data_IF_177581649959
#
_entry.id   IF_177581649959
#
_cell.length_a   1.000
_cell.length_b   1.000
_cell.length_c   1.000
_cell.angle_alpha   90.00
_cell.angle_beta   90.00
_cell.angle_gamma   90.00
#
_symmetry.space_group_name_H-M   'P 1'
#
loop_
_entity.id
_entity.type
_entity.pdbx_description
1 polymer ?
#
# COMPACT_ATOMS: atom_id res chain seq x y z
N UNK A 1 48.08 -23.01 26.64
CA UNK A 1 48.05 -22.57 25.31
C UNK A 1 48.06 -24.13 24.52
N UNK A 2 46.90 -24.66 24.30
CA UNK A 2 46.82 -26.01 23.54
C UNK A 2 46.01 -25.33 22.44
N UNK A 3 47.08 -25.40 21.33
CA UNK A 3 46.83 -25.39 19.61
C UNK A 3 45.80 -26.53 19.42
N UNK A 4 44.25 -26.92 19.41
CA UNK A 4 43.87 -27.97 18.68
C UNK A 4 43.17 -27.01 17.67
N UNK A 5 44.23 -27.69 16.03
CA UNK A 5 43.90 -26.86 14.97
C UNK A 5 42.85 -28.56 14.77
N UNK A 6 42.03 -28.23 14.54
CA UNK A 6 40.90 -28.96 13.97
C UNK A 6 41.60 -28.69 12.74
N UNK A 7 41.81 -29.37 11.82
CA UNK A 7 41.66 -29.52 10.47
C UNK A 7 40.75 -28.84 9.61
N UNK A 8 40.41 -27.50 9.55
CA UNK A 8 39.22 -26.73 8.91
C UNK A 8 39.63 -26.48 7.70
N UNK A 9 38.94 -27.32 6.48
CA UNK A 9 39.25 -27.10 5.29
C UNK A 9 38.50 -25.95 5.23
N UNK A 10 38.25 -24.97 4.34
CA UNK A 10 37.65 -23.86 4.26
C UNK A 10 36.57 -24.39 3.34
N UNK A 11 35.18 -24.22 2.99
CA UNK A 11 34.12 -24.76 2.42
C UNK A 11 33.72 -25.04 0.80
N UNK A 12 34.66 -24.01 0.29
CA UNK A 12 34.90 -24.48 -1.18
C UNK A 12 36.02 -25.22 -1.35
N UNK A 13 36.49 -26.10 -0.49
CA UNK A 13 37.10 -27.56 -0.69
C UNK A 13 37.04 -28.80 0.00
N UNK A 14 35.59 -28.39 0.51
CA UNK A 14 34.56 -29.51 1.16
C UNK A 14 34.05 -30.25 -0.14
N UNK A 15 34.06 -31.64 -0.28
CA UNK A 15 33.16 -32.16 -0.80
C UNK A 15 31.85 -31.97 -0.60
N UNK A 16 30.89 -32.50 -1.57
CA UNK A 16 29.27 -32.35 -1.12
C UNK A 16 28.69 -33.09 -0.03
N UNK A 17 29.37 -34.42 0.02
CA UNK A 17 28.80 -34.57 1.62
C UNK A 17 29.31 -34.36 2.77
N UNK A 18 30.94 -33.93 2.70
CA UNK A 18 31.36 -32.62 3.78
C UNK A 18 30.98 -31.66 3.96
N UNK A 19 30.07 -30.76 3.10
CA UNK A 19 29.69 -29.66 2.72
C UNK A 19 28.38 -29.75 3.41
N UNK A 20 27.57 -30.77 3.36
CA UNK A 20 26.18 -31.11 3.89
C UNK A 20 26.23 -31.72 5.14
N UNK A 21 27.49 -31.92 5.68
CA UNK A 21 27.55 -32.27 7.34
C UNK A 21 27.66 -31.42 7.97
N UNK A 22 28.55 -30.50 7.72
CA UNK A 22 28.92 -29.47 7.76
C UNK A 22 27.74 -28.30 7.88
N UNK A 23 27.00 -27.92 6.99
CA UNK A 23 25.61 -27.34 7.16
C UNK A 23 24.59 -27.24 8.27
N UNK A 24 24.82 -29.03 8.71
CA UNK A 24 23.65 -29.78 9.65
C UNK A 24 24.49 -29.48 11.05
N UNK A 25 26.02 -29.47 11.24
CA UNK A 25 26.22 -29.38 12.45
C UNK A 25 26.55 -27.61 12.68
N UNK A 26 26.19 -26.75 11.97
CA UNK A 26 26.34 -25.25 11.88
C UNK A 26 25.10 -24.33 11.47
N UNK A 27 24.11 -25.44 11.54
CA UNK A 27 22.49 -24.65 11.50
C UNK A 27 22.38 -23.65 12.30
N UNK A 28 22.41 -23.48 13.25
CA UNK A 28 21.95 -22.30 14.16
C UNK A 28 23.41 -21.36 13.86
N UNK A 29 23.91 -21.14 13.80
CA UNK A 29 24.86 -20.33 13.24
C UNK A 29 24.70 -19.41 12.67
N UNK A 30 24.56 -18.08 13.11
CA UNK A 30 24.03 -16.74 12.22
C UNK A 30 24.77 -16.41 10.77
N UNK A 31 26.02 -16.82 10.75
CA UNK A 31 27.22 -16.58 9.99
C UNK A 31 27.05 -17.90 9.15
N UNK A 32 26.18 -19.08 8.59
CA UNK A 32 26.51 -20.20 7.88
C UNK A 32 25.93 -19.35 6.61
N UNK A 33 26.92 -18.96 5.51
CA UNK A 33 26.40 -18.92 4.07
C UNK A 33 25.55 -18.85 3.68
N UNK A 34 24.75 -17.34 4.03
CA UNK A 34 24.03 -17.06 2.80
C UNK A 34 24.10 -14.81 2.62
N UNK A 35 23.85 -14.52 1.92
CA UNK A 35 23.95 -13.03 1.18
C UNK A 35 22.61 -12.71 2.47
N UNK A 36 23.05 -11.74 3.06
CA UNK A 36 21.80 -11.48 3.67
C UNK A 36 21.00 -10.40 3.09
N UNK A 37 19.88 -11.07 2.49
CA UNK A 37 18.99 -10.73 1.80
C UNK A 37 18.58 -9.24 2.75
N UNK A 38 18.74 -8.08 2.47
CA UNK A 38 17.80 -7.02 3.54
C UNK A 38 16.72 -6.88 2.65
N UNK A 39 16.39 -7.68 3.92
CA UNK A 39 14.22 -7.75 4.23
C UNK A 39 13.86 -6.23 4.26
N UNK A 40 13.47 -5.77 2.86
CA UNK A 40 12.91 -4.16 2.87
C UNK A 40 11.85 -4.29 3.28
N UNK A 41 10.71 -4.16 4.52
CA UNK A 41 9.37 -4.65 4.64
C UNK A 41 8.61 -3.34 4.00
N UNK A 42 7.75 -4.10 3.29
CA UNK A 42 6.46 -3.33 2.45
C UNK A 42 6.10 -1.87 3.45
N UNK A 43 6.76 -0.79 2.96
CA UNK A 43 6.49 0.23 3.82
C UNK A 43 4.77 1.23 3.61
N UNK A 44 3.87 0.04 3.33
CA UNK A 44 2.49 0.13 3.39
C UNK A 44 1.36 -0.11 4.11
N UNK A 45 0.74 0.39 4.72
CA UNK A 45 -0.08 -0.31 5.08
C UNK A 45 -1.28 -0.75 4.43
N UNK A 46 -1.57 -1.95 4.71
CA UNK A 46 -2.69 -2.88 4.26
C UNK A 46 -3.68 -2.44 4.59
N UNK A 47 -4.96 -2.82 3.74
CA UNK A 47 -6.24 -2.23 3.51
C UNK A 47 -7.20 -3.28 2.88
N UNK A 48 -8.10 -3.97 4.13
CA UNK A 48 -8.60 -5.24 3.18
C UNK A 48 -10.37 -4.94 3.13
N UNK A 49 -11.00 -4.82 2.21
CA UNK A 49 -12.51 -4.77 2.13
C UNK A 49 -13.37 -5.33 1.67
N UNK A 50 -13.91 -6.20 2.16
CA UNK A 50 -15.28 -6.79 1.27
C UNK A 50 -16.36 -5.92 0.35
N UNK A 51 -16.43 -6.56 -0.72
CA UNK A 51 -17.29 -6.29 -1.60
C UNK A 51 -17.94 -7.21 -2.05
N UNK A 52 -19.24 -6.74 -2.25
CA UNK A 52 -20.32 -7.39 -2.91
C UNK A 52 -19.61 -8.33 -4.38
N UNK A 53 -20.31 -9.29 -5.03
CA UNK A 53 -19.55 -9.61 -6.42
C UNK A 53 -20.12 -8.78 -7.49
N UNK A 54 -21.52 -8.20 -7.24
CA UNK A 54 -21.89 -7.20 -8.79
C UNK A 54 -20.56 -6.26 -8.73
N UNK A 55 -20.61 -5.88 -7.03
CA UNK A 55 -19.45 -3.73 -6.95
C UNK A 55 -18.18 -4.40 -7.73
N UNK A 56 -17.55 -5.57 -7.30
CA UNK A 56 -16.28 -5.55 -7.09
C UNK A 56 -16.00 -5.49 -8.78
N UNK A 57 -17.08 -6.45 -9.73
CA UNK A 57 -16.83 -5.96 -11.54
C UNK A 57 -17.37 -4.46 -11.64
N UNK A 58 -18.25 -4.02 -10.94
CA UNK A 58 -17.92 -2.75 -11.55
C UNK A 58 -17.22 -1.88 -11.17
N UNK A 59 -16.78 -1.80 -9.74
CA UNK A 59 -15.07 -0.90 -10.25
C UNK A 59 -14.02 -1.28 -10.45
N UNK A 60 -13.59 -2.89 -10.75
CA UNK A 60 -12.77 -3.00 -11.93
C UNK A 60 -12.93 -2.80 -13.32
N UNK A 61 -14.43 -2.61 -13.98
CA UNK A 61 -14.45 -2.11 -15.24
C UNK A 61 -14.33 -0.56 -14.96
N UNK A 62 -14.53 0.05 -13.87
CA UNK A 62 -14.47 1.80 -13.98
C UNK A 62 -13.37 1.60 -13.51
N UNK A 63 -12.07 1.28 -13.28
CA UNK A 63 -10.89 1.07 -13.15
C UNK A 63 -9.78 1.48 -14.63
N UNK A 64 -10.32 0.07 -15.52
CA UNK A 64 -10.08 -0.59 -16.43
C UNK A 64 -10.55 0.96 -17.52
N UNK A 65 -11.66 1.03 -17.70
CA UNK A 65 -11.81 2.18 -18.51
C UNK A 65 -11.54 3.78 -17.88
N UNK A 66 -10.68 3.56 -16.58
CA UNK A 66 -10.10 4.85 -16.35
C UNK A 66 -8.21 4.60 -16.51
N UNK A 67 -7.74 4.31 -16.71
CA UNK A 67 -6.55 3.09 -17.10
C UNK A 67 -5.51 2.99 -15.76
N UNK A 68 -6.44 3.22 -14.78
CA UNK A 68 -6.09 2.90 -13.53
C UNK A 68 -6.13 1.18 -13.04
N UNK A 69 -4.82 0.87 -12.17
CA UNK A 69 -5.13 -0.46 -11.35
C UNK A 69 -6.21 -0.20 -10.11
N UNK A 70 -7.00 -1.08 -9.59
CA UNK A 70 -8.20 -1.37 -9.06
C UNK A 70 -7.92 -0.86 -7.88
N UNK A 71 -6.54 -1.12 -7.49
CA UNK A 71 -5.85 -0.69 -6.26
C UNK A 71 -5.84 1.49 -6.23
N UNK A 72 -5.42 1.73 -7.37
CA UNK A 72 -4.84 3.27 -7.51
C UNK A 72 -6.53 4.04 -7.81
N UNK A 73 -7.51 3.28 -8.40
CA UNK A 73 -8.52 3.67 -8.50
C UNK A 73 -9.19 3.73 -7.43
N UNK A 74 -9.25 2.95 -6.41
CA UNK A 74 -10.13 2.59 -4.96
C UNK A 74 -8.79 3.60 -4.41
N UNK A 75 -8.16 4.21 -4.24
CA UNK A 75 -7.05 5.50 -3.32
C UNK A 75 -7.39 6.69 -3.88
N UNK A 76 -7.35 6.89 -5.36
CA UNK A 76 -8.58 8.03 -5.67
C UNK A 76 -9.53 8.78 -5.30
N UNK A 77 -10.56 7.43 -5.40
CA UNK A 77 -11.84 7.66 -4.88
C UNK A 77 -12.12 7.56 -3.56
N UNK A 78 -11.30 7.36 -2.45
CA UNK A 78 -11.51 7.78 -1.21
C UNK A 78 -10.75 8.70 -1.20
N UNK A 79 -9.85 9.49 -1.40
CA UNK A 79 -8.96 10.73 -1.20
C UNK A 79 -9.87 11.55 -1.90
N UNK A 80 -10.77 11.06 -3.03
CA UNK A 80 -11.98 12.07 -3.56
C UNK A 80 -12.56 12.47 -2.99
N UNK A 81 -13.24 11.38 -1.95
CA UNK A 81 -14.28 11.00 -1.03
C UNK A 81 -13.96 11.89 0.24
N UNK A 82 -12.93 12.10 0.71
CA UNK A 82 -12.72 12.63 1.59
C UNK A 82 -12.10 13.97 1.64
N UNK A 83 -12.00 14.71 0.49
CA UNK A 83 -11.89 16.01 0.09
C UNK A 83 -13.17 16.20 -0.10
N UNK A 84 -13.68 15.70 -0.88
CA UNK A 84 -15.57 16.39 -0.97
C UNK A 84 -16.72 15.95 0.11
N UNK A 85 -16.16 15.43 1.13
CA UNK A 85 -16.93 15.88 2.58
C UNK A 85 -16.68 17.30 3.40
N UNK A 86 -15.60 17.75 2.48
CA UNK A 86 -15.60 19.29 2.66
C UNK A 86 -16.33 20.28 1.81
N UNK A 87 -17.67 19.55 0.96
CA UNK A 87 -19.07 20.61 1.26
C UNK A 87 -19.51 20.90 2.41
N UNK A 88 -19.45 22.07 2.71
CA UNK A 88 -19.69 22.94 3.67
C UNK A 88 -21.69 22.80 3.23
N UNK A 89 -22.04 21.90 3.58
CA UNK A 89 -23.92 22.23 2.97
C UNK A 89 -24.34 23.42 3.82
N UNK A 90 -24.23 24.06 5.14
CA UNK A 90 -24.58 25.48 5.86
C UNK A 90 -23.70 26.44 4.65
N UNK A 91 -22.48 26.07 4.31
CA UNK A 91 -22.74 27.48 3.45
C UNK A 91 -22.99 27.76 2.29
N UNK A 92 -23.04 26.60 1.64
CA UNK A 92 -23.68 26.24 0.07
C UNK A 92 -24.96 26.63 0.23
N UNK A 93 -25.42 26.71 1.51
CA UNK A 93 -27.51 27.05 1.55
C UNK A 93 -27.26 28.37 1.52
N UNK A 94 -26.35 29.07 2.73
CA UNK A 94 -26.45 30.50 2.67
C UNK A 94 -26.18 30.97 1.39
N UNK A 95 -25.12 30.64 0.79
CA UNK A 95 -24.93 31.18 -0.83
C UNK A 95 -25.86 31.02 -1.54
N UNK A 96 -26.60 30.07 -1.93
CA UNK A 96 -28.04 29.83 -2.43
C UNK A 96 -28.79 31.14 -2.00
N UNK A 97 -29.06 31.37 -0.70
CA UNK A 97 -30.31 32.38 0.16
C UNK A 97 -29.79 33.71 -0.52
N UNK A 98 -28.75 33.83 -0.38
CA UNK A 98 -27.61 35.13 -0.99
C UNK A 98 -28.62 35.64 -2.49
N UNK A 99 -28.15 34.29 -3.35
CA UNK A 99 -28.04 34.52 -4.67
C UNK A 99 -30.14 34.53 -5.22
N UNK A 100 -30.57 34.22 -4.20
CA UNK A 100 -31.77 34.28 -4.38
C UNK A 100 -32.50 35.51 -3.72
N UNK A 101 -31.76 36.45 -2.87
CA UNK A 101 -32.17 37.53 -2.23
C UNK A 101 -32.07 38.42 -3.37
N UNK A 102 -30.56 38.19 -3.84
CA UNK A 102 -29.82 39.23 -4.65
C UNK A 102 -30.89 39.41 -5.98
N UNK A 103 -31.70 38.25 -6.40
CA UNK A 103 -32.31 37.87 -7.43
C UNK A 103 -33.78 38.75 -7.46
N UNK A 104 -33.97 38.32 -6.55
CA UNK A 104 -35.81 39.19 -5.42
C UNK A 104 -35.66 40.83 -5.27
N UNK A 105 -34.28 41.12 -5.34
CA UNK A 105 -33.82 42.56 -5.01
C UNK A 105 -33.86 43.27 -6.56
N UNK A 106 -33.27 42.56 -7.54
CA UNK A 106 -32.99 42.96 -8.62
C UNK A 106 -34.60 42.75 -9.35
N UNK A 107 -35.36 41.87 -9.40
CA UNK A 107 -36.94 41.69 -9.64
C UNK A 107 -37.29 43.03 -9.49
N UNK A 108 -37.88 43.15 -7.99
CA UNK A 108 -37.65 44.83 -7.17
C UNK A 108 -37.63 45.98 -7.86
N UNK A 109 -35.98 46.08 -8.68
CA UNK A 109 -35.77 47.17 -8.94
C UNK A 109 -36.01 47.27 -10.47
N UNK A 110 -36.82 46.04 -11.40
CA UNK A 110 -37.25 46.64 -12.31
C UNK A 110 -38.73 46.59 -12.67
N UNK A 111 -39.26 46.86 -11.01
CA UNK A 111 -40.79 46.75 -11.36
C UNK A 111 -41.22 48.44 -11.32
#
# INVERSE_FOLDING_TARGET
>A
MSDDRADGKAPDKMTEAELAEYCYAHRDDPNMVGDVVAYNPPRGARVAIRLMFDEERRIRETADAAGMTMSAFLRQAALSAAVGQVIDIERLRRDVDEARSRLDDAWQALA
#
